data_IF_113412786664
#
_entry.id   IF_113412786664
#
_cell.length_a   1.000
_cell.length_b   1.000
_cell.length_c   1.000
_cell.angle_alpha   90.00
_cell.angle_beta   90.00
_cell.angle_gamma   90.00
#
_symmetry.space_group_name_H-M   'P 1'
#
loop_
_entity.id
_entity.type
_entity.pdbx_description
1 polymer ?
#
# COMPACT_ATOMS: atom_id res chain seq x y z
N UNK A 1 18.14 12.35 -5.70
CA UNK A 1 17.33 13.46 -5.66
C UNK A 1 15.76 12.60 -5.00
N UNK A 2 15.64 12.96 -4.47
CA UNK A 2 14.17 12.15 -3.88
C UNK A 2 12.80 12.59 -4.30
N UNK A 3 12.11 12.61 -4.69
CA UNK A 3 10.85 12.73 -5.27
C UNK A 3 9.54 12.99 -4.35
N UNK A 4 9.53 14.27 -3.98
CA UNK A 4 7.27 13.96 -3.30
C UNK A 4 7.52 13.04 -2.39
N UNK A 5 5.92 13.13 -2.45
CA UNK A 5 5.27 12.41 -1.70
C UNK A 5 4.65 10.76 -2.24
N UNK A 6 4.36 9.51 -1.85
CA UNK A 6 4.30 8.89 -2.38
C UNK A 6 3.19 8.35 -1.39
N UNK A 7 1.71 7.64 -1.67
CA UNK A 7 0.94 6.95 -1.26
C UNK A 7 1.06 5.62 -1.70
N UNK A 8 1.24 4.73 -0.13
CA UNK A 8 1.11 3.18 -0.16
C UNK A 8 -0.10 2.97 0.00
N UNK A 9 -1.35 2.72 -0.62
CA UNK A 9 -2.48 2.28 -0.34
C UNK A 9 -2.78 0.62 -0.26
N UNK A 10 -3.66 0.56 0.76
CA UNK A 10 -3.81 -0.94 0.66
C UNK A 10 -5.09 -1.73 2.25
N UNK A 11 -5.40 -2.40 1.85
CA UNK A 11 -6.03 -2.93 2.96
C UNK A 11 -4.95 -3.50 4.24
N UNK A 12 -4.21 -4.68 3.93
CA UNK A 12 -2.95 -4.48 5.09
C UNK A 12 -3.39 -5.46 5.84
N UNK A 13 -3.66 -6.35 5.67
CA UNK A 13 -4.78 -7.47 6.61
C UNK A 13 -4.10 -8.99 6.60
N UNK A 14 -2.77 -9.40 7.55
CA UNK A 14 -2.15 -8.08 7.85
C UNK A 14 -1.07 -7.12 6.95
N UNK A 15 -0.32 -6.40 7.32
CA UNK A 15 0.88 -5.84 6.39
C UNK A 15 2.33 -6.67 6.66
N UNK A 16 2.70 -7.57 5.52
CA UNK A 16 3.58 -8.70 5.52
C UNK A 16 4.96 -8.08 5.09
N UNK A 17 5.83 -8.98 4.97
CA UNK A 17 7.42 -8.75 4.74
C UNK A 17 7.52 -8.32 3.51
N UNK A 18 6.55 -8.67 2.75
CA UNK A 18 6.61 -8.21 1.20
C UNK A 18 6.06 -6.65 0.91
N UNK A 19 5.21 -6.67 1.83
CA UNK A 19 5.01 -5.16 1.70
C UNK A 19 5.77 -4.33 2.69
N UNK A 20 6.77 -4.77 3.52
CA UNK A 20 7.41 -3.61 4.14
C UNK A 20 8.83 -3.85 3.00
N UNK A 21 9.63 -4.65 2.33
CA UNK A 21 10.05 -4.95 1.39
C UNK A 21 10.01 -3.58 0.22
N UNK A 22 8.76 -3.59 -0.31
CA UNK A 22 8.71 -2.67 -1.38
C UNK A 22 8.22 -1.16 -0.54
N UNK A 23 8.43 -1.10 0.61
CA UNK A 23 7.96 0.26 1.50
C UNK A 23 9.59 0.86 1.59
N UNK A 24 10.66 -0.65 2.10
CA UNK A 24 11.64 0.11 2.35
C UNK A 24 12.19 0.33 0.67
N UNK A 25 12.02 -0.23 -0.04
CA UNK A 25 12.48 0.15 -1.44
C UNK A 25 12.44 1.79 -1.45
N UNK A 26 10.81 1.79 -2.09
CA UNK A 26 10.33 3.50 -1.72
C UNK A 26 11.14 3.95 -1.23
N UNK A 27 10.96 3.98 -0.18
CA UNK A 27 11.61 4.98 0.63
C UNK A 27 13.28 5.32 0.59
N UNK A 28 13.58 4.64 -0.33
CA UNK A 28 14.68 5.33 -1.20
C UNK A 28 14.92 6.14 -2.21
N UNK A 29 13.26 6.55 -2.67
CA UNK A 29 13.04 7.44 -4.12
C UNK A 29 12.41 8.55 -3.66
N UNK A 30 11.67 8.62 -2.68
CA UNK A 30 10.86 9.94 -2.51
C UNK A 30 10.97 10.29 -0.88
N UNK A 31 11.05 11.51 -0.99
CA UNK A 31 11.16 12.35 0.57
C UNK A 31 9.90 11.71 1.66
N UNK A 32 8.77 11.22 1.13
CA UNK A 32 8.39 10.46 2.20
C UNK A 32 7.40 9.85 1.25
N UNK A 33 6.91 8.87 2.31
CA UNK A 33 6.19 7.46 1.97
C UNK A 33 5.04 7.65 2.89
N UNK A 34 3.67 7.79 2.58
CA UNK A 34 2.41 7.56 3.21
C UNK A 34 1.58 6.16 3.30
N UNK A 35 1.46 5.04 3.64
CA UNK A 35 1.28 4.27 4.23
C UNK A 35 -0.26 4.20 4.54
N UNK A 36 -0.75 3.71 3.77
CA UNK A 36 -2.86 4.25 3.88
C UNK A 36 -3.17 2.77 3.76
N UNK A 37 -3.88 2.52 5.14
CA UNK A 37 -4.40 1.47 5.65
C UNK A 37 -6.11 1.38 5.12
N UNK A 38 -6.76 0.93 4.25
CA UNK A 38 -8.15 1.33 3.80
C UNK A 38 -8.75 0.62 4.64
N UNK A 39 -10.17 1.72 4.68
CA UNK A 39 -10.99 0.25 5.31
C UNK A 39 -11.56 -0.44 4.18
N UNK A 40 -11.74 -2.06 4.96
CA UNK A 40 -12.25 -3.15 3.82
C UNK A 40 -13.46 -2.88 3.23
N UNK A 41 -14.03 -2.88 1.93
CA UNK A 41 -14.74 -2.85 1.51
C UNK A 41 -15.89 -4.09 1.35
N UNK A 42 -16.46 -4.52 2.18
CA UNK A 42 -17.16 -5.53 1.86
C UNK A 42 -17.12 -6.52 3.08
N UNK A 43 -16.36 -7.59 2.82
CA UNK A 43 -15.75 -8.92 3.88
C UNK A 43 -15.01 -8.59 4.71
N UNK A 44 -15.49 -8.49 6.25
CA UNK A 44 -14.88 -8.35 7.48
C UNK A 44 -13.33 -8.56 7.31
N UNK A 45 -12.53 -7.68 7.73
CA UNK A 45 -11.34 -8.04 7.49
C UNK A 45 -10.80 -9.46 9.33
N UNK A 46 -9.38 -9.55 9.23
CA UNK A 46 -9.66 -10.26 10.17
C UNK A 46 -9.13 -9.48 11.81
N UNK A 47 -8.08 -8.24 11.05
CA UNK A 47 -7.67 -7.35 12.14
C UNK A 47 -8.68 -6.12 11.82
N UNK A 48 -8.69 -5.67 12.75
CA UNK A 48 -9.45 -4.09 13.26
C UNK A 48 -8.44 -3.11 12.48
N UNK A 49 -8.93 -1.81 11.67
CA UNK A 49 -8.39 -0.61 11.53
C UNK A 49 -6.85 -0.62 12.79
N UNK A 50 -7.68 -0.48 13.67
CA UNK A 50 -6.58 0.16 14.54
C UNK A 50 -5.32 -0.68 15.10
N UNK A 51 -5.70 -2.47 14.79
CA UNK A 51 -4.93 -3.42 14.95
C UNK A 51 -3.97 -2.94 13.66
N UNK A 52 -4.69 -3.28 12.24
CA UNK A 52 -3.84 -3.15 10.87
C UNK A 52 -2.80 -1.93 10.88
N UNK A 53 -3.37 -0.94 11.45
CA UNK A 53 -2.42 0.47 11.56
C UNK A 53 -1.25 0.27 12.34
N UNK A 54 -1.84 -0.19 13.62
CA UNK A 54 -0.66 -0.78 14.65
C UNK A 54 0.50 -1.53 14.64
N UNK A 55 0.15 -2.62 13.61
CA UNK A 55 0.99 -3.63 12.98
C UNK A 55 2.30 -2.76 11.95
N UNK A 56 1.08 -2.11 10.85
CA UNK A 56 2.04 -1.63 10.26
C UNK A 56 3.21 -0.87 10.83
N UNK A 57 2.78 -0.12 11.49
CA UNK A 57 3.70 1.30 11.75
C UNK A 57 4.66 0.61 12.90
N UNK A 58 4.69 -0.98 13.64
CA UNK A 58 5.49 -1.35 14.21
C UNK A 58 6.78 -1.99 13.25
N UNK A 59 6.26 -2.35 12.23
CA UNK A 59 6.90 -3.43 11.43
C UNK A 59 7.51 -2.15 10.56
N UNK A 60 7.35 -0.68 10.35
CA UNK A 60 7.82 0.67 9.60
C UNK A 60 8.68 1.15 10.94
N UNK A 61 8.34 1.23 12.18
CA UNK A 61 9.02 2.06 12.65
C UNK A 61 10.89 2.18 12.28
N UNK A 62 11.41 1.47 11.69
CA UNK A 62 12.84 2.15 11.20
C UNK A 62 13.00 3.09 9.80
N UNK A 63 11.95 2.92 9.80
CA UNK A 63 12.00 3.80 8.42
C UNK A 63 11.39 5.30 8.81
N UNK A 64 12.18 6.65 8.82
CA UNK A 64 12.20 7.62 9.40
C UNK A 64 11.13 8.27 8.64
N UNK A 65 11.19 8.34 6.74
CA UNK A 65 10.54 8.94 6.46
C UNK A 65 8.85 8.39 5.98
N UNK A 66 8.64 7.13 7.01
CA UNK A 66 7.60 6.36 6.87
C UNK A 66 6.54 6.62 7.56
N UNK A 67 5.31 7.07 7.09
CA UNK A 67 4.32 7.61 7.74
C UNK A 67 3.14 6.41 8.03
N UNK A 68 2.44 6.04 8.92
CA UNK A 68 1.28 4.95 8.62
C UNK A 68 0.08 5.68 9.03
N UNK A 69 -1.21 5.74 8.42
CA UNK A 69 -2.29 6.54 8.64
C UNK A 69 -3.10 5.45 8.28
N UNK A 70 -4.83 5.44 8.74
CA UNK A 70 -6.10 5.12 8.47
C UNK A 70 -6.53 5.70 7.44
N UNK A 71 -7.49 5.60 6.92
CA UNK A 71 -8.44 6.25 5.92
C UNK A 71 -9.35 5.30 5.48
N UNK A 72 -10.75 6.37 5.55
CA UNK A 72 -12.25 6.17 4.75
C UNK A 72 -12.78 6.67 3.52
N UNK A 73 -11.74 7.66 3.38
CA UNK A 73 -12.18 8.29 1.94
C UNK A 73 -11.70 7.68 0.85
N UNK A 74 -12.30 8.34 0.03
CA UNK A 74 -12.02 8.08 -1.29
C UNK A 74 -10.40 8.06 -1.65
N UNK A 75 -9.87 7.30 -2.41
CA UNK A 75 -8.23 7.31 -2.37
C UNK A 75 -7.64 8.81 -3.00
N UNK A 76 -8.30 9.07 -4.00
CA UNK A 76 -7.91 10.34 -4.08
C UNK A 76 -7.59 11.80 -3.45
N UNK A 77 -8.90 11.78 -2.50
CA UNK A 77 -9.10 12.47 -1.79
C UNK A 77 -7.91 12.55 -0.31
N UNK A 78 -7.69 10.95 -0.17
CA UNK A 78 -6.52 10.90 0.68
C UNK A 78 -5.15 11.46 -0.05
N UNK A 79 -4.97 10.99 -1.17
CA UNK A 79 -3.91 11.87 -1.99
C UNK A 79 -3.70 13.59 -1.63
N UNK A 80 -4.64 14.05 -1.79
CA UNK A 80 -4.68 15.33 -1.87
C UNK A 80 -4.51 15.90 -0.54
N UNK A 81 -4.73 15.18 0.45
CA UNK A 81 -5.11 15.74 2.30
C UNK A 81 -3.39 15.09 2.69
N UNK A 82 -2.81 14.46 2.34
CA UNK A 82 -1.58 14.49 2.53
C UNK A 82 -0.68 14.79 0.90
N UNK A 83 -0.97 15.38 0.48
CA UNK A 83 0.02 16.28 -0.85
C UNK A 83 0.54 15.58 -1.38
N UNK A 84 0.24 14.26 -1.79
CA UNK A 84 0.65 13.67 -2.54
C UNK A 84 -0.02 13.24 -4.02
N UNK A 85 0.94 13.17 -5.17
CA UNK A 85 0.44 12.84 -6.50
C UNK A 85 1.23 11.60 -6.87
N UNK A 86 1.65 10.31 -6.51
CA UNK A 86 2.23 9.20 -6.21
C UNK A 86 1.28 8.47 -5.54
N UNK A 87 0.84 7.19 -6.50
CA UNK A 87 0.60 5.85 -5.89
C UNK A 87 1.27 5.11 -6.19
N UNK A 88 1.61 4.32 -4.68
CA UNK A 88 2.15 3.09 -5.15
C UNK A 88 2.08 1.76 -4.76
N UNK A 89 1.96 0.93 -5.88
CA UNK A 89 1.30 -0.51 -5.99
C UNK A 89 2.57 -1.64 -6.07
N UNK A 90 2.59 -2.97 -5.87
CA UNK A 90 2.83 -3.65 -5.97
C UNK A 90 2.11 -4.78 -7.11
N UNK A 91 3.48 -5.30 -7.83
CA UNK A 91 2.67 -6.10 -9.02
C UNK A 91 3.86 -7.34 -9.03
N UNK A 92 2.49 -8.83 -8.32
CA UNK A 92 3.08 -10.00 -8.51
C UNK A 92 2.99 -10.54 -9.87
N UNK A 93 2.11 -10.19 -10.57
CA UNK A 93 1.84 -11.28 -11.83
C UNK A 93 1.07 -10.71 -12.77
N UNK A 94 1.59 -11.18 -14.10
CA UNK A 94 0.63 -10.66 -15.31
C UNK A 94 -1.05 -10.35 -14.96
N UNK A 95 -1.44 -11.04 -14.52
CA UNK A 95 -3.29 -10.90 -14.36
C UNK A 95 -3.60 -9.81 -13.28
N UNK A 96 -2.48 -9.41 -12.41
CA UNK A 96 -2.37 -8.25 -11.57
C UNK A 96 -2.28 -6.99 -12.18
N UNK A 97 -1.56 -6.79 -13.38
CA UNK A 97 -0.85 -5.64 -14.54
C UNK A 97 -2.60 -5.00 -14.67
N UNK A 98 -3.48 -5.97 -15.34
CA UNK A 98 -4.03 -5.56 -16.28
C UNK A 98 -5.18 -4.53 -15.22
N UNK A 99 -5.53 -5.63 -14.29
CA UNK A 99 -6.73 -4.85 -13.05
C UNK A 99 -5.69 -3.51 -12.91
N UNK A 100 -4.40 -3.39 -12.14
CA UNK A 100 -3.94 -2.26 -11.59
C UNK A 100 -3.41 -1.00 -12.82
N UNK A 101 -3.55 -1.41 -14.19
CA UNK A 101 -3.49 -0.75 -14.96
C UNK A 101 -4.48 -0.19 -15.92
N UNK A 102 -5.59 -0.92 -15.61
CA UNK A 102 -7.05 0.33 -15.64
C UNK A 102 -7.24 1.00 -14.22
N UNK A 103 -6.99 0.37 -13.37
CA UNK A 103 -7.13 1.59 -11.38
C UNK A 103 -6.06 2.69 -12.07
N UNK A 104 -4.82 2.71 -12.72
CA UNK A 104 -3.97 3.59 -12.83
C UNK A 104 -4.54 4.84 -13.39
N UNK A 105 -5.64 4.23 -14.77
CA UNK A 105 -6.12 5.42 -16.14
C UNK A 105 -7.35 6.03 -15.46
N UNK A 106 -7.84 5.30 -14.30
CA UNK A 106 -9.61 6.15 -14.14
C UNK A 106 -8.68 6.67 -12.55
N UNK A 107 -7.69 6.66 -12.29
CA UNK A 107 -7.02 7.52 -11.34
C UNK A 107 -6.76 8.73 -11.46
N UNK A 108 -5.85 8.67 -12.70
CA UNK A 108 -5.91 9.99 -13.54
C UNK A 108 -7.16 10.78 -13.92
N UNK A 109 -8.06 10.09 -14.45
CA UNK A 109 -8.99 10.78 -14.73
C UNK A 109 -9.80 11.56 -13.54
N UNK A 110 -9.52 10.88 -11.93
CA UNK A 110 -10.22 11.55 -11.43
C UNK A 110 -9.16 12.43 -10.62
N UNK A 111 -7.88 12.21 -10.78
CA UNK A 111 -6.80 13.56 -10.31
C UNK A 111 -5.85 13.33 -11.35
N UNK A 112 -5.76 14.01 -12.40
CA UNK A 112 -5.05 14.33 -13.58
C UNK A 112 -3.34 14.52 -12.93
N UNK A 113 -3.23 14.97 -12.07
CA UNK A 113 -1.59 15.03 -11.73
C UNK A 113 -1.18 13.84 -10.98
N UNK A 114 -1.86 12.71 -10.88
CA UNK A 114 -1.43 11.64 -10.08
C UNK A 114 -1.07 10.55 -11.45
N UNK A 115 0.04 10.06 -10.40
CA UNK A 115 1.23 9.01 -11.19
C UNK A 115 0.71 7.64 -10.53
N UNK A 116 0.91 6.44 -10.93
CA UNK A 116 0.79 5.39 -10.14
C UNK A 116 2.54 4.89 -10.51
N UNK A 117 2.97 3.97 -9.64
CA UNK A 117 4.53 3.46 -9.63
C UNK A 117 4.25 2.39 -9.38
N UNK A 118 4.62 1.47 -10.55
CA UNK A 118 4.69 -0.45 -9.94
C UNK A 118 5.68 -0.81 -9.70
N UNK A 119 5.94 -1.47 -8.55
CA UNK A 119 7.29 -2.20 -8.18
C UNK A 119 7.00 -3.64 -7.84
N UNK A 120 7.82 -4.21 -8.55
CA UNK A 120 7.80 -5.64 -8.10
C UNK A 120 8.35 -5.92 -7.12
N UNK A 121 7.95 -7.29 -6.25
CA UNK A 121 8.75 -7.66 -5.42
C UNK A 121 9.61 -8.02 -5.41
N UNK A 122 10.51 -8.47 -4.44
CA UNK A 122 11.75 -9.42 -4.42
C UNK A 122 11.70 -10.81 -4.31
N UNK A 123 12.35 -11.35 -5.13
CA UNK A 123 11.90 -13.27 -5.74
C UNK A 123 11.51 -13.45 -4.24
N UNK A 124 11.90 -13.62 -3.58
CA UNK A 124 11.97 -14.41 -2.17
C UNK A 124 10.33 -14.08 -1.19
N UNK A 125 9.61 -12.91 -1.85
CA UNK A 125 8.36 -12.62 -1.13
C UNK A 125 7.44 -12.90 -2.49
N UNK A 126 7.63 -12.70 -3.70
CA UNK A 126 6.70 -13.43 -4.88
C UNK A 126 5.16 -14.36 -4.36
N UNK A 127 5.42 -15.03 -3.72
CA UNK A 127 4.69 -16.15 -3.10
C UNK A 127 3.95 -15.79 -2.21
N UNK A 128 3.99 -14.55 -1.10
CA UNK A 128 3.45 -14.56 -0.04
C UNK A 128 2.35 -12.96 0.20
N UNK A 129 1.18 -13.39 0.31
CA UNK A 129 0.10 -12.45 -0.09
C UNK A 129 -0.68 -12.33 1.85
N UNK A 130 -1.05 -11.29 1.69
CA UNK A 130 -1.73 -10.91 2.70
C UNK A 130 -3.10 -12.13 2.75
N UNK A 131 -3.56 -12.66 2.03
CA UNK A 131 -4.65 -13.62 1.56
C UNK A 131 -4.11 -14.81 2.17
N UNK A 132 -2.89 -15.17 1.89
CA UNK A 132 -2.04 -16.30 1.97
C UNK A 132 -2.27 -16.71 3.95
N UNK A 133 -1.72 -14.80 4.58
CA UNK A 133 -1.17 -15.17 6.04
C UNK A 133 -2.64 -14.98 6.44
N UNK A 134 -3.73 -14.52 6.20
CA UNK A 134 -5.15 -14.88 6.96
C UNK A 134 -5.58 -16.27 6.94
N UNK A 135 -5.07 -16.96 5.84
CA UNK A 135 -6.11 -18.20 5.72
C UNK A 135 -5.06 -19.12 6.80
N UNK A 136 -3.53 -19.02 6.80
CA UNK A 136 -2.81 -19.35 7.79
C UNK A 136 -3.73 -19.18 9.42
N UNK A 137 -3.50 -17.94 9.62
CA UNK A 137 -4.43 -17.19 10.79
C UNK A 137 -5.83 -18.00 10.96
N UNK A 138 -6.69 -18.17 10.22
CA UNK A 138 -8.10 -18.82 10.20
C UNK A 138 -7.82 -20.19 10.67
N UNK A 139 -6.68 -21.22 10.14
CA UNK A 139 -6.55 -22.54 10.62
C UNK A 139 -5.80 -22.44 11.89
N UNK A 140 -5.49 -21.59 12.21
CA UNK A 140 -4.95 -21.97 13.46
C UNK A 140 -3.90 -21.10 14.62
#
# INVERSE_FOLDING_TARGET
MRDGIAVYPGTFDPFTRGHEDLVRRASRLFDKIVVGVATSGGKGPIFTMDERVEIAREVLAPYPNVEVKGFSCLLMEFLRQNNARVILRGLRAVSDFEYEFQMAGMNRKLYPDVETVFLTPAEEFMFISATMVREIARLG
#
